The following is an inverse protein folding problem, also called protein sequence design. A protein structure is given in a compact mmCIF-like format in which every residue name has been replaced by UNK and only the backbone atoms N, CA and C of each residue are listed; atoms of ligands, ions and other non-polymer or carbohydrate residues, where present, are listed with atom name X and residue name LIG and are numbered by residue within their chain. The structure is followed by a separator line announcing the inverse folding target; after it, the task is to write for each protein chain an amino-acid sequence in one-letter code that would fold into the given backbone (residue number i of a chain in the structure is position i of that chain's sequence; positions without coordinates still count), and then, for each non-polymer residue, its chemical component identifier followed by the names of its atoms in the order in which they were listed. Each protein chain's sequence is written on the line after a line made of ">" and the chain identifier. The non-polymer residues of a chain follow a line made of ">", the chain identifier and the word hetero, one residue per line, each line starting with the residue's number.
data_IF_565513189753
#
_entry.id   IF_565513189753
#
_cell.length_a   1.000
_cell.length_b   1.000
_cell.length_c   1.000
_cell.angle_alpha   90.00
_cell.angle_beta   90.00
_cell.angle_gamma   90.00
#
_symmetry.space_group_name_H-M   'P 1'
#
loop_
_entity.id
_entity.type
_entity.pdbx_description
1 polymer ?
#
# COMPACT_ATOMS: atom_id res chain seq x y z
N UNK A 1 -3.51 -3.22 10.61
CA UNK A 1 -3.37 -3.53 9.35
C UNK A 1 -3.71 -4.86 8.79
N UNK A 2 -3.81 -5.07 7.29
CA UNK A 2 -4.11 -6.29 6.56
C UNK A 2 -3.20 -6.35 5.49
N UNK A 3 -2.29 -7.40 5.52
CA UNK A 3 -1.34 -7.69 4.46
C UNK A 3 -2.03 -8.78 3.64
N UNK A 4 -2.73 -8.94 2.39
CA UNK A 4 -3.27 -10.16 2.03
C UNK A 4 -2.42 -10.65 1.31
N UNK A 5 -2.99 -12.41 0.93
CA UNK A 5 -1.94 -13.41 0.18
C UNK A 5 -1.40 -12.96 -0.84
N UNK A 6 -0.17 -13.46 -0.95
CA UNK A 6 0.82 -13.38 -2.48
C UNK A 6 1.38 -11.19 -2.34
N UNK A 7 1.07 -11.26 -1.22
CA UNK A 7 2.08 -9.51 -1.05
C UNK A 7 3.47 -9.99 -0.96
N UNK A 8 3.87 -9.04 -1.41
CA UNK A 8 5.13 -8.81 -1.01
C UNK A 8 5.77 -7.79 -0.55
N UNK A 9 6.28 -7.61 0.32
CA UNK A 9 6.74 -6.33 0.94
C UNK A 9 8.35 -6.53 1.03
N UNK A 10 9.10 -5.44 0.18
CA UNK A 10 10.85 -5.56 0.36
C UNK A 10 10.85 -5.15 1.48
N UNK A 11 11.97 -4.96 2.00
CA UNK A 11 13.15 -4.60 3.02
C UNK A 11 13.10 -3.38 3.40
N UNK A 12 12.84 -2.51 4.61
CA UNK A 12 12.69 -2.04 5.09
C UNK A 12 11.66 -0.73 4.72
N UNK A 13 10.47 -1.35 4.45
CA UNK A 13 9.40 -0.98 4.50
C UNK A 13 8.41 -0.74 5.93
N UNK A 14 7.69 0.83 5.77
CA UNK A 14 7.09 0.64 6.91
C UNK A 14 5.96 1.02 6.92
N UNK A 15 5.16 0.31 7.91
CA UNK A 15 3.20 0.17 6.70
C UNK A 15 2.80 0.59 8.11
N UNK A 16 1.84 1.83 8.02
CA UNK A 16 1.32 2.28 9.28
C UNK A 16 -0.35 1.57 9.39
N UNK A 17 -0.54 1.63 10.51
CA UNK A 17 -1.95 1.03 11.34
C UNK A 17 -2.64 0.56 10.33
N UNK A 18 -3.85 0.37 10.29
CA UNK A 18 -4.96 0.27 9.81
C UNK A 18 -5.08 0.20 8.53
N UNK A 19 -3.32 -0.13 7.34
CA UNK A 19 -3.62 -0.12 6.05
C UNK A 19 -3.38 -2.03 5.52
N UNK A 20 -4.36 -1.51 4.15
CA UNK A 20 -4.91 -2.55 3.54
C UNK A 20 -3.75 -2.38 2.39
N UNK A 21 -3.00 -4.10 2.55
CA UNK A 21 -2.29 -4.45 1.50
C UNK A 21 -3.17 -5.36 0.52
N UNK A 22 -3.48 -5.02 -0.70
CA UNK A 22 -4.40 -6.02 -1.57
C UNK A 22 -3.43 -7.29 -2.12
N UNK A 23 -4.43 -8.04 -2.62
CA UNK A 23 -3.45 -9.80 -3.06
C UNK A 23 -2.58 -9.01 -4.40
N UNK A 24 -1.38 -9.93 -3.91
CA UNK A 24 -0.39 -9.81 -5.32
C UNK A 24 0.33 -8.14 -5.16
N UNK A 25 0.14 -7.37 -4.06
CA UNK A 25 0.29 -6.35 -4.33
C UNK A 25 2.12 -6.20 -4.13
N UNK A 26 2.82 -5.05 -4.72
CA UNK A 26 4.05 -5.66 -4.71
C UNK A 26 4.47 -4.44 -3.99
N UNK A 27 5.50 -3.90 -2.88
CA UNK A 27 5.69 -3.01 -2.37
C UNK A 27 7.36 -3.19 -2.48
N UNK A 28 8.06 -2.06 -2.75
CA UNK A 28 9.50 -1.64 -3.24
C UNK A 28 10.12 -1.16 -2.21
N UNK A 29 11.30 -1.43 -1.96
CA UNK A 29 12.73 -1.67 -0.87
C UNK A 29 12.26 -0.17 -0.42
N UNK A 30 12.47 0.20 1.30
CA UNK A 30 12.47 1.52 1.76
C UNK A 30 11.45 2.47 1.46
N UNK A 31 10.43 1.82 1.35
CA UNK A 31 9.31 2.79 1.34
C UNK A 31 8.30 3.11 2.62
N UNK A 32 7.74 3.86 2.57
CA UNK A 32 6.83 4.33 3.76
C UNK A 32 5.22 4.54 3.55
N UNK A 33 4.72 3.51 3.97
CA UNK A 33 3.27 3.33 3.10
C UNK A 33 2.21 4.23 4.86
N UNK A 34 1.75 5.12 4.31
CA UNK A 34 1.10 5.74 5.92
C UNK A 34 0.03 4.98 6.14
N UNK A 35 -0.59 5.76 7.42
CA UNK A 35 -1.53 4.28 8.19
C UNK A 35 -3.15 4.84 7.40
N UNK A 36 -3.99 3.73 7.63
CA UNK A 36 -4.96 3.84 7.24
C UNK A 36 -5.37 4.11 5.24
N UNK A 37 -4.15 3.40 4.71
CA UNK A 37 -3.91 3.45 3.70
C UNK A 37 -4.70 2.27 3.14
N UNK A 38 -5.01 2.36 1.30
CA UNK A 38 -5.05 1.31 0.73
C UNK A 38 -4.70 0.43 -0.43
N UNK A 39 -3.87 -0.17 -0.45
CA UNK A 39 -2.94 -0.58 -1.70
C UNK A 39 -3.99 -1.87 -2.49
N UNK A 40 -4.27 -1.47 -3.37
CA UNK A 40 -5.47 -2.58 -4.76
C UNK A 40 -4.60 -3.56 -5.06
N UNK A 41 -5.01 -4.58 -4.51
CA UNK A 41 -4.77 -5.77 -5.79
C UNK A 41 -4.05 -5.68 -6.76
N UNK A 42 -2.89 -6.50 -6.61
CA UNK A 42 -1.91 -6.55 -7.98
C UNK A 42 -0.99 -4.85 -8.65
N UNK A 43 -1.36 -3.97 -7.28
CA UNK A 43 -0.19 -3.06 -7.95
C UNK A 43 0.76 -3.19 -7.24
N UNK A 44 2.12 -2.05 -7.82
CA UNK A 44 3.71 -1.85 -7.58
C UNK A 44 3.45 -0.90 -6.64
N UNK A 45 3.80 -0.68 -5.80
CA UNK A 45 3.82 0.45 -5.20
C UNK A 45 6.03 1.19 -5.00
N UNK A 46 5.77 2.14 -5.79
CA UNK A 46 7.68 2.45 -6.39
C UNK A 46 7.47 4.04 -5.42
N UNK A 47 6.65 4.28 -5.06
CA UNK A 47 7.09 5.42 -4.19
C UNK A 47 6.26 5.76 -2.52
N UNK A 48 6.27 6.39 -1.63
CA UNK A 48 5.95 6.40 -0.47
C UNK A 48 4.49 6.80 -0.61
N UNK A 49 3.69 5.99 0.31
CA UNK A 49 2.03 6.30 0.17
C UNK A 49 1.43 7.27 1.44
N UNK A 50 1.32 8.11 1.01
CA UNK A 50 0.66 9.19 2.37
C UNK A 50 -0.65 8.14 2.62
N UNK A 51 -1.18 8.76 4.38
CA UNK A 51 -1.78 8.55 5.18
C UNK A 51 -3.30 8.81 4.30
N UNK A 52 -4.45 7.87 4.27
CA UNK A 52 -5.48 7.60 4.24
C UNK A 52 -5.91 7.83 2.34
N UNK A 53 -4.76 7.41 1.80
CA UNK A 53 -4.99 7.23 0.34
C UNK A 53 -5.30 5.73 -0.22
N UNK A 54 -5.78 5.24 -1.34
CA UNK A 54 -6.57 4.65 -1.77
C UNK A 54 -5.22 4.40 -2.88
N UNK A 55 -4.29 3.52 -3.23
CA UNK A 55 -3.67 3.69 -4.66
C UNK A 55 -3.36 2.24 -5.39
N UNK A 56 -3.79 2.93 -6.73
CA UNK A 56 -3.89 1.74 -7.57
C UNK A 56 -2.42 1.71 -9.10
N UNK A 57 -2.33 0.17 -9.68
CA UNK A 57 -1.78 -0.07 -10.67
C UNK A 57 -0.37 0.04 -10.50
N UNK A 58 -0.06 -0.03 -12.00
CA UNK A 58 1.48 -0.48 -11.86
C UNK A 58 2.51 0.48 -12.77
N UNK A 59 2.92 1.39 -12.23
CA UNK A 59 3.34 2.32 -11.05
C UNK A 59 2.21 2.46 -10.44
N UNK A 60 1.99 2.30 -8.64
CA UNK A 60 0.57 2.67 -8.40
C UNK A 60 0.72 4.39 -8.16
N UNK A 61 -0.55 4.74 -8.16
CA UNK A 61 -1.03 6.03 -8.18
C UNK A 61 -2.39 6.15 -7.16
N UNK A 62 -2.33 7.41 -6.47
CA UNK A 62 -3.69 7.95 -5.92
C UNK A 62 -4.73 7.65 -6.55
N UNK A 63 -5.85 6.76 -6.24
CA UNK A 63 -7.05 6.77 -6.73
C UNK A 63 -7.71 7.22 -6.06
N UNK A 64 -7.98 7.35 -5.11
CA UNK A 64 -8.71 7.98 -4.17
C UNK A 64 -8.10 8.53 -2.48
N UNK A 65 -8.69 10.02 -1.97
CA UNK A 65 -8.26 10.20 -0.59
C UNK A 65 -9.00 9.75 0.23
N UNK A 66 -8.45 9.92 1.15
CA UNK A 66 -9.27 10.15 2.27
C UNK A 66 -10.46 9.02 2.52
N UNK A 67 -9.68 7.80 2.19
CA UNK A 67 -9.55 6.15 2.70
C UNK A 67 -9.42 5.79 4.06
N UNK A 68 -10.41 4.71 4.38
CA UNK A 68 -10.16 4.14 5.47
C UNK A 68 -9.45 2.69 5.15
N UNK A 69 -8.66 2.42 5.67
CA UNK A 69 -7.64 1.06 6.07
C UNK A 69 -8.36 0.09 6.72
N UNK A 70 -7.79 -1.20 6.94
CA UNK A 70 -8.56 -2.26 7.99
C UNK A 70 -7.25 -2.68 8.55
#
# INVERSE_FOLDING_TARGET
>A
MTISPGANIAGRVIIGDRTYVGMGAIVLDSLTVGRGAVIAAGSVVTRDVPDHVQVMGAPARVTRERVEGR
#
